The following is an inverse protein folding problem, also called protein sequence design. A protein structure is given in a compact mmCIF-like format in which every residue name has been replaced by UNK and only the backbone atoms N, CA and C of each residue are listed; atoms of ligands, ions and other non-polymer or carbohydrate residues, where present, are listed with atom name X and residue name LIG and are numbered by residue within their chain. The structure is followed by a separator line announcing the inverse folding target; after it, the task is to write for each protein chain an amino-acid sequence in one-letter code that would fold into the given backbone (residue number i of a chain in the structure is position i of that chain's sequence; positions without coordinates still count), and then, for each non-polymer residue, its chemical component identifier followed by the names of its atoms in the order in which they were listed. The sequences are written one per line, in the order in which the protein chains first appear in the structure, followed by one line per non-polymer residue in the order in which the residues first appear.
data_IF_769191298877
#
_entry.id   IF_769191298877
#
_cell.length_a   1.000
_cell.length_b   1.000
_cell.length_c   1.000
_cell.angle_alpha   90.00
_cell.angle_beta   90.00
_cell.angle_gamma   90.00
#
_symmetry.space_group_name_H-M   'P 1'
#
loop_
_entity.id
_entity.type
_entity.pdbx_description
1 polymer ?
#
# COMPACT_ATOMS: atom_id res chain seq x y z
N UNK A 1 -13.61 -68.00 33.77
CA UNK A 1 -14.30 -66.51 34.12
C UNK A 1 -13.23 -65.22 34.42
N UNK A 2 -13.47 -64.24 34.20
CA UNK A 2 -12.66 -62.53 34.78
C UNK A 2 -11.27 -62.77 34.56
N UNK A 3 -11.04 -61.83 33.45
CA UNK A 3 -11.25 -60.38 32.95
C UNK A 3 -10.24 -60.16 32.29
N UNK A 4 -10.76 -59.62 31.21
CA UNK A 4 -9.66 -58.42 29.85
C UNK A 4 -9.53 -57.39 30.47
N UNK A 5 -8.36 -56.78 30.75
CA UNK A 5 -8.26 -55.23 31.14
C UNK A 5 -7.39 -54.63 30.13
N UNK A 6 -8.29 -53.67 29.06
CA UNK A 6 -7.90 -53.05 28.68
C UNK A 6 -7.91 -51.61 29.07
N UNK A 7 -6.62 -51.34 28.72
CA UNK A 7 -5.93 -49.98 29.25
C UNK A 7 -6.48 -49.07 27.45
N UNK A 8 -7.39 -47.97 27.93
CA UNK A 8 -7.51 -47.40 26.66
C UNK A 8 -6.82 -46.14 26.82
N UNK A 9 -5.60 -46.09 26.32
CA UNK A 9 -5.03 -44.98 26.16
C UNK A 9 -5.57 -43.63 25.27
N UNK A 10 -6.83 -42.62 26.12
CA UNK A 10 -7.23 -41.47 25.18
C UNK A 10 -5.97 -40.15 24.96
N UNK A 11 -5.54 -40.75 23.80
CA UNK A 11 -4.98 -39.59 23.36
C UNK A 11 -5.56 -38.01 23.16
N UNK A 12 -5.67 -37.47 24.57
CA UNK A 12 -5.85 -35.77 23.99
C UNK A 12 -5.64 -35.18 23.24
N UNK A 13 -5.84 -35.16 21.72
CA UNK A 13 -5.35 -34.11 20.58
C UNK A 13 -6.45 -32.66 21.38
N UNK A 14 -5.40 -32.38 21.99
CA UNK A 14 -5.78 -30.06 22.22
C UNK A 14 -5.47 -30.28 20.92
N UNK A 15 -7.01 -30.24 19.84
CA UNK A 15 -6.70 -29.14 18.49
C UNK A 15 -6.29 -27.80 19.10
N UNK A 16 -5.24 -27.62 18.97
CA UNK A 16 -4.65 -25.79 18.75
C UNK A 16 -5.65 -25.60 17.82
N UNK A 17 -6.71 -24.78 18.37
CA UNK A 17 -7.15 -23.59 17.68
C UNK A 17 -6.23 -22.69 17.52
N UNK A 18 -5.59 -22.73 16.02
CA UNK A 18 -4.57 -21.33 15.98
C UNK A 18 -5.68 -20.76 15.38
N UNK A 19 -6.11 -19.82 16.20
CA UNK A 19 -6.69 -18.27 15.95
C UNK A 19 -5.29 -17.78 14.94
N UNK A 20 -4.99 -17.68 14.30
CA UNK A 20 -4.31 -17.13 13.46
C UNK A 20 -4.82 -16.14 13.23
N UNK A 21 -4.86 -14.56 14.03
CA UNK A 21 -4.88 -13.69 13.48
C UNK A 21 -3.28 -13.30 12.74
N UNK A 22 -3.03 -13.53 11.49
CA UNK A 22 -2.08 -13.36 11.20
C UNK A 22 -0.75 -12.07 11.25
N UNK A 23 0.06 -12.28 11.99
CA UNK A 23 0.88 -11.31 12.01
C UNK A 23 1.90 -11.23 10.59
N UNK A 24 1.55 -12.19 9.48
CA UNK A 24 1.78 -12.19 8.59
C UNK A 24 1.04 -11.24 6.95
N UNK A 25 1.47 -9.93 6.53
CA UNK A 25 0.91 -9.48 5.73
C UNK A 25 1.36 -9.59 3.82
N UNK A 26 0.20 -10.37 3.51
CA UNK A 26 0.40 -10.48 2.31
C UNK A 26 1.74 -10.26 1.25
N UNK A 27 2.66 -11.14 0.98
CA UNK A 27 3.76 -11.05 0.06
C UNK A 27 4.97 -10.56 1.19
N UNK A 28 4.94 -9.97 2.32
CA UNK A 28 6.24 -9.52 2.80
C UNK A 28 7.62 -10.64 2.41
N UNK A 29 8.43 -9.79 2.19
CA UNK A 29 9.39 -10.50 1.77
C UNK A 29 11.00 -9.91 2.77
N UNK A 30 11.49 -10.38 3.32
CA UNK A 30 13.44 -9.60 3.65
C UNK A 30 13.86 -9.66 2.01
N UNK A 31 13.82 -10.92 1.70
CA UNK A 31 14.74 -10.88 0.14
C UNK A 31 14.09 -11.93 -0.91
N UNK A 32 14.80 -11.54 -1.96
CA UNK A 32 14.19 -12.59 -3.58
C UNK A 32 13.58 -13.95 -3.01
N UNK A 33 15.15 -14.65 -2.25
CA UNK A 33 14.80 -15.88 -2.05
C UNK A 33 13.28 -16.32 -1.15
N UNK A 34 12.62 -15.46 -0.59
CA UNK A 34 11.70 -15.68 0.01
C UNK A 34 10.48 -15.73 -0.72
N UNK A 35 10.63 -14.74 -1.68
CA UNK A 35 9.47 -14.78 -2.89
C UNK A 35 9.82 -15.91 -4.02
N UNK A 36 10.96 -16.70 -4.12
CA UNK A 36 11.27 -17.07 -5.28
C UNK A 36 10.72 -18.63 -3.88
N UNK A 37 10.96 -18.72 -2.64
CA UNK A 37 10.31 -20.06 -2.32
C UNK A 37 8.80 -19.91 -2.14
N UNK A 38 8.03 -19.07 -2.27
CA UNK A 38 7.12 -19.17 -1.97
C UNK A 38 6.05 -18.84 -3.33
N UNK A 39 6.23 -18.26 -4.52
CA UNK A 39 5.84 -17.82 -5.28
C UNK A 39 6.17 -18.23 -6.96
N UNK A 40 7.85 -18.68 -6.74
CA UNK A 40 8.33 -19.17 -7.98
C UNK A 40 9.52 -18.16 -8.79
N UNK A 41 10.71 -18.49 -9.30
CA UNK A 41 11.42 -17.98 -9.86
C UNK A 41 11.43 -16.61 -10.56
N UNK A 42 9.58 -16.42 -10.84
CA UNK A 42 9.35 -15.60 -11.62
C UNK A 42 9.02 -13.94 -10.59
N UNK A 43 9.24 -13.96 -9.23
CA UNK A 43 8.99 -13.23 -8.17
C UNK A 43 10.34 -12.53 -8.01
N UNK A 44 9.96 -11.26 -7.70
CA UNK A 44 11.38 -10.70 -6.87
C UNK A 44 10.79 -9.98 -5.50
N UNK A 45 11.40 -9.85 -4.98
CA UNK A 45 11.56 -8.77 -3.53
C UNK A 45 11.87 -7.68 -3.41
N UNK A 46 10.85 -6.43 -3.55
CA UNK A 46 10.94 -5.46 -4.15
C UNK A 46 10.96 -4.08 -2.51
N UNK A 47 11.35 -3.04 -2.25
CA UNK A 47 10.93 -2.14 -1.11
C UNK A 47 10.79 -0.90 -1.52
N UNK A 48 9.89 -0.69 -0.47
CA UNK A 48 9.61 0.73 -1.02
C UNK A 48 10.32 1.55 -0.15
N UNK A 49 11.17 2.78 -0.31
CA UNK A 49 11.74 3.87 0.30
C UNK A 49 10.88 4.61 1.27
N UNK A 50 10.63 4.75 2.48
CA UNK A 50 9.68 5.81 2.80
C UNK A 50 10.53 6.39 4.14
N UNK A 51 9.89 7.69 4.57
CA UNK A 51 10.46 8.24 5.99
C UNK A 51 9.04 8.37 6.33
N UNK A 52 8.39 6.97 6.20
CA UNK A 52 7.23 6.99 7.45
C UNK A 52 7.43 6.25 9.04
N UNK A 53 8.08 6.67 9.94
CA UNK A 53 8.29 6.48 11.23
C UNK A 53 7.27 4.87 11.30
N UNK A 54 8.74 4.21 11.57
CA UNK A 54 8.25 2.47 11.85
C UNK A 54 7.60 1.56 10.74
N UNK A 55 7.97 2.57 9.17
CA UNK A 55 7.85 1.42 8.09
C UNK A 55 8.39 1.96 7.10
N UNK A 56 10.16 2.22 7.56
CA UNK A 56 11.28 2.42 6.89
C UNK A 56 11.56 1.09 6.10
N UNK A 57 11.10 0.28 6.42
CA UNK A 57 11.39 -1.08 5.50
C UNK A 57 10.02 -1.83 5.28
N UNK A 58 9.52 -1.56 4.08
CA UNK A 58 8.37 -2.02 3.50
C UNK A 58 8.85 -2.71 2.01
N UNK A 59 8.91 -4.28 2.37
CA UNK A 59 9.14 -5.27 0.52
C UNK A 59 8.10 -6.03 0.53
N UNK A 60 7.68 -6.16 -0.67
CA UNK A 60 6.70 -6.91 -0.73
C UNK A 60 6.85 -8.09 -1.76
N UNK A 61 6.84 -8.88 -2.22
CA UNK A 61 6.97 -9.86 -3.47
C UNK A 61 6.07 -9.66 -4.96
N UNK A 62 6.59 -9.20 -6.06
CA UNK A 62 6.45 -8.67 -7.02
C UNK A 62 6.44 -9.19 -8.16
N UNK A 63 5.89 -9.81 -9.39
CA UNK A 63 6.78 -10.25 -10.75
C UNK A 63 7.68 -9.69 -11.43
N UNK A 64 9.01 -10.32 -11.10
CA UNK A 64 10.09 -9.57 -11.03
C UNK A 64 10.33 -9.28 -12.87
N UNK A 65 9.69 -9.87 -13.71
CA UNK A 65 9.62 -9.32 -15.24
C UNK A 65 9.95 -7.68 -15.20
N UNK A 66 9.05 -7.09 -14.34
CA UNK A 66 8.39 -5.48 -14.62
C UNK A 66 8.52 -5.17 -13.55
N UNK A 67 9.87 -5.45 -12.39
CA UNK A 67 9.66 -4.81 -11.05
C UNK A 67 10.74 -3.42 -11.84
N UNK A 68 10.17 -2.24 -10.63
CA UNK A 68 11.38 -1.11 -10.83
C UNK A 68 12.04 -1.12 -9.87
N UNK A 69 13.63 -1.51 -10.81
CA UNK A 69 14.96 -1.71 -10.46
C UNK A 69 15.80 -1.47 -11.44
N UNK A 70 16.93 -0.80 -11.21
CA UNK A 70 17.71 -1.19 -12.04
C UNK A 70 17.81 0.18 -13.03
N UNK A 71 17.71 -0.47 -14.50
CA UNK A 71 17.29 0.09 -16.00
C UNK A 71 15.59 0.33 -15.96
N UNK A 72 14.90 -0.75 -14.97
CA UNK A 72 13.51 -0.96 -15.73
C UNK A 72 12.37 -0.43 -14.68
N UNK A 73 12.13 0.74 -15.67
CA UNK A 73 10.54 1.77 -14.99
C UNK A 73 9.83 0.69 -14.70
N UNK A 74 9.29 0.22 -13.47
CA UNK A 74 8.34 -1.11 -13.23
C UNK A 74 7.50 -0.57 -12.19
N UNK A 75 6.31 -1.69 -11.75
CA UNK A 75 6.05 -1.96 -10.44
C UNK A 75 6.57 -1.88 -9.35
N UNK A 76 6.02 -1.32 -8.41
CA UNK A 76 6.12 -1.29 -7.03
C UNK A 76 5.17 -2.10 -6.08
N UNK A 77 5.75 -2.24 -4.90
CA UNK A 77 4.18 -2.85 -4.10
C UNK A 77 3.07 -2.10 -3.47
N UNK A 78 2.46 -2.46 -4.06
CA UNK A 78 0.58 -1.49 -3.62
C UNK A 78 0.31 -2.36 -2.34
N UNK A 79 0.12 -1.73 -0.93
CA UNK A 79 -0.83 -2.06 -0.07
C UNK A 79 -1.99 -1.89 0.29
N UNK A 80 -3.34 -1.90 -0.66
CA UNK A 80 -4.14 -2.01 -0.66
C UNK A 80 -5.15 -2.84 0.56
N UNK A 81 -4.69 -4.14 0.41
CA UNK A 81 -4.91 -5.03 1.32
C UNK A 81 -4.39 -5.36 2.86
N UNK A 82 -3.37 -4.58 3.17
CA UNK A 82 -2.47 -4.12 4.17
C UNK A 82 -3.24 -3.54 5.46
N UNK A 83 -2.85 -3.42 6.87
CA UNK A 83 -3.83 -2.69 7.28
C UNK A 83 -3.48 -1.28 7.33
N UNK A 84 -4.37 -0.06 7.33
CA UNK A 84 -4.76 1.15 6.79
C UNK A 84 -3.32 1.63 7.49
N UNK A 85 -2.66 1.54 8.46
CA UNK A 85 -1.25 1.95 8.92
C UNK A 85 -0.52 2.19 7.59
N UNK A 86 -0.21 1.10 6.93
CA UNK A 86 0.28 0.80 5.57
C UNK A 86 0.13 1.39 4.35
N UNK A 87 -0.93 1.89 4.05
CA UNK A 87 -1.88 2.61 3.06
C UNK A 87 -1.60 3.83 2.76
N UNK A 88 -1.00 3.85 3.88
CA UNK A 88 -0.40 5.59 3.78
C UNK A 88 0.73 6.06 2.37
N UNK A 89 1.49 4.75 2.43
CA UNK A 89 2.65 4.62 1.36
C UNK A 89 2.22 4.80 0.15
N UNK A 90 2.49 5.52 -0.76
CA UNK A 90 2.01 5.39 -2.15
C UNK A 90 3.52 5.77 -3.26
N UNK A 91 3.12 4.25 -3.81
CA UNK A 91 4.48 4.10 -4.50
C UNK A 91 4.58 4.90 -5.83
N UNK A 92 6.09 5.41 -5.83
CA UNK A 92 6.63 6.10 -7.39
C UNK A 92 7.82 5.13 -7.78
N UNK A 93 7.88 4.78 -8.83
CA UNK A 93 8.98 3.93 -9.16
C UNK A 93 9.55 5.64 -9.94
N UNK A 94 10.83 5.70 -9.29
CA UNK A 94 11.61 6.98 -9.29
C UNK A 94 13.17 6.41 -10.05
N UNK A 95 13.89 7.72 -10.56
CA UNK A 95 14.80 7.46 -11.37
C UNK A 95 15.98 8.25 -10.10
N UNK A 96 16.90 7.36 -9.12
CA UNK A 96 16.91 7.65 -8.09
C UNK A 96 18.69 8.21 -8.42
N UNK A 97 19.45 9.10 -7.86
CA UNK A 97 20.65 9.37 -8.31
C UNK A 97 21.14 7.86 -7.15
N UNK A 98 22.49 7.65 -7.64
CA UNK A 98 23.70 6.60 -6.73
C UNK A 98 24.80 7.04 -6.68
N UNK A 99 25.60 7.28 -5.39
CA UNK A 99 26.90 7.69 -5.61
C UNK A 99 28.23 7.04 -6.05
N UNK A 100 27.80 5.51 -5.79
CA UNK A 100 28.95 4.42 -5.55
C UNK A 100 28.50 3.83 -7.14
N UNK A 101 28.99 4.56 -8.45
CA UNK A 101 28.38 4.20 -9.79
C UNK A 101 29.90 3.61 -10.51
N UNK A 102 30.35 2.62 -10.33
CA UNK A 102 31.42 1.98 -10.73
C UNK A 102 31.94 2.13 -12.42
N UNK A 103 30.64 1.77 -12.80
CA UNK A 103 30.29 1.11 -14.06
C UNK A 103 29.08 2.50 -14.82
N UNK A 104 29.36 3.30 -16.16
CA UNK A 104 28.31 3.96 -16.62
C UNK A 104 28.02 3.76 -17.74
N UNK A 105 27.02 3.22 -17.95
CA UNK A 105 26.30 3.58 -19.69
C UNK A 105 25.60 4.23 -19.96
N UNK A 106 25.65 5.18 -20.98
CA UNK A 106 25.08 5.94 -21.16
C UNK A 106 23.50 5.26 -22.39
N UNK A 107 22.78 5.07 -21.44
CA UNK A 107 21.42 4.45 -21.80
C UNK A 107 20.17 5.36 -22.33
N UNK A 108 20.18 5.28 -23.98
CA UNK A 108 18.85 5.81 -24.70
C UNK A 108 17.53 4.32 -24.22
N UNK A 109 16.40 5.14 -24.92
CA UNK A 109 15.41 4.19 -25.29
C UNK A 109 15.60 2.43 -25.70
N UNK A 110 16.96 2.27 -26.07
CA UNK A 110 17.94 0.97 -26.84
C UNK A 110 18.72 -0.05 -26.04
N UNK A 111 18.66 0.60 -24.74
CA UNK A 111 20.09 0.10 -24.71
C UNK A 111 20.15 -1.26 -23.12
N UNK A 112 20.91 -2.77 -23.79
CA UNK A 112 20.60 -3.99 -22.59
C UNK A 112 21.70 -3.49 -21.59
N UNK A 113 20.89 -4.53 -20.38
CA UNK A 113 21.57 -4.34 -18.64
C UNK A 113 23.16 -4.99 -18.83
N UNK A 114 23.58 -3.60 -17.53
CA UNK A 114 24.76 -4.53 -16.97
C UNK A 114 24.68 -4.89 -15.67
N UNK A 115 26.09 -4.72 -15.16
CA UNK A 115 25.92 -5.88 -13.56
C UNK A 115 25.75 -5.15 -12.75
N UNK A 116 25.91 -5.73 -11.15
CA UNK A 116 26.30 -5.16 -10.00
C UNK A 116 27.14 -3.99 -10.20
N UNK A 117 26.41 -2.61 -9.28
CA UNK A 117 27.33 -1.58 -9.76
C UNK A 117 26.96 -0.69 -10.66
N UNK A 118 26.18 -1.16 -11.25
CA UNK A 118 26.10 -0.61 -12.88
C UNK A 118 24.91 0.96 -12.74
N UNK A 119 25.39 2.36 -12.91
CA UNK A 119 24.32 2.95 -13.18
C UNK A 119 24.05 3.73 -14.23
N UNK A 120 22.97 4.20 -14.84
CA UNK A 120 22.25 4.88 -15.90
C UNK A 120 22.29 6.19 -15.57
N UNK A 121 22.77 6.60 -16.91
CA UNK A 121 22.56 8.33 -16.73
C UNK A 121 21.31 8.87 -17.66
N UNK A 122 20.59 9.42 -16.55
CA UNK A 122 19.50 10.33 -17.41
C UNK A 122 19.45 11.59 -17.34
N UNK A 123 19.08 12.58 -18.08
CA UNK A 123 18.78 13.61 -18.21
C UNK A 123 16.82 14.10 -17.88
N UNK A 124 16.98 15.30 -16.78
CA UNK A 124 16.28 15.90 -16.34
C UNK A 124 15.83 16.99 -17.52
N UNK A 125 14.36 17.32 -17.91
CA UNK A 125 14.21 18.41 -18.59
C UNK A 125 12.88 19.56 -18.31
N UNK A 126 13.06 20.65 -17.87
CA UNK A 126 11.98 21.33 -17.60
C UNK A 126 12.24 22.74 -17.84
N UNK A 127 11.29 24.04 -18.72
CA UNK A 127 11.24 25.13 -18.40
C UNK A 127 12.80 25.92 -18.32
N UNK A 128 13.88 25.52 -19.18
CA UNK A 128 15.29 25.58 -19.17
C UNK A 128 16.20 25.45 -18.35
N UNK A 129 15.93 24.69 -16.86
CA UNK A 129 16.45 23.57 -15.97
C UNK A 129 16.80 22.02 -16.59
N UNK A 130 18.20 21.99 -16.38
CA UNK A 130 18.29 20.90 -16.89
C UNK A 130 19.33 19.91 -15.83
N UNK A 131 19.14 18.84 -15.40
CA UNK A 131 20.23 18.49 -14.53
C UNK A 131 20.11 16.72 -15.22
N UNK A 132 21.26 16.52 -15.05
CA UNK A 132 22.12 14.76 -15.21
C UNK A 132 22.00 13.82 -14.32
N UNK A 133 21.40 12.61 -14.59
CA UNK A 133 21.93 12.05 -13.04
C UNK A 133 22.35 10.91 -13.44
N UNK A 134 23.29 10.56 -12.50
CA UNK A 134 23.63 8.57 -12.64
C UNK A 134 22.89 8.46 -11.94
N UNK A 135 22.53 7.03 -11.94
CA UNK A 135 21.50 6.35 -11.18
C UNK A 135 20.66 5.04 -11.33
N UNK A 136 19.80 4.23 -10.71
CA UNK A 136 18.70 3.44 -11.15
C UNK A 136 17.21 3.82 -10.45
N UNK A 137 16.25 3.09 -11.35
CA UNK A 137 15.20 3.07 -11.30
C UNK A 137 14.88 2.55 -9.35
N UNK A 138 14.34 2.79 -8.55
CA UNK A 138 13.91 2.61 -7.49
C UNK A 138 12.67 2.88 -7.03
N UNK A 139 11.75 1.93 -6.07
CA UNK A 139 10.44 2.52 -5.26
C UNK A 139 10.27 3.32 -4.48
N UNK A 140 10.11 4.26 -4.46
CA UNK A 140 9.97 5.45 -3.42
C UNK A 140 8.35 5.67 -2.73
N UNK A 141 8.22 6.08 -1.81
CA UNK A 141 6.47 6.68 -1.04
C UNK A 141 6.74 8.31 -1.84
N UNK A 142 5.83 8.35 -2.36
CA UNK A 142 5.10 9.79 -2.85
C UNK A 142 5.54 11.12 -1.61
N UNK A 143 5.74 10.46 -0.73
CA UNK A 143 5.62 11.85 0.39
C UNK A 143 7.29 11.85 0.37
N UNK A 144 8.39 10.77 0.25
CA UNK A 144 10.07 10.81 0.09
C UNK A 144 10.24 11.33 -1.16
N UNK A 145 9.37 11.20 -2.34
CA UNK A 145 9.83 11.69 -3.39
C UNK A 145 9.72 13.26 -3.89
N UNK A 146 8.30 13.21 -3.21
CA UNK A 146 8.09 15.09 -3.07
C UNK A 146 9.34 15.98 -2.25
N UNK A 147 9.64 15.64 -1.20
CA UNK A 147 10.15 16.11 0.17
C UNK A 147 11.73 16.39 -0.37
N UNK A 148 12.11 15.21 -0.78
CA UNK A 148 13.26 15.07 -1.74
C UNK A 148 13.96 15.46 -2.72
N UNK A 149 13.17 16.03 -3.45
CA UNK A 149 12.94 16.51 -4.98
C UNK A 149 13.43 15.77 -5.80
N UNK A 150 13.03 14.05 -6.06
CA UNK A 150 13.70 12.92 -6.01
C UNK A 150 12.98 12.96 -7.46
N UNK A 151 12.50 13.88 -8.59
CA UNK A 151 12.44 14.23 -9.48
C UNK A 151 13.31 15.09 -10.42
N UNK A 152 14.66 15.57 -9.48
CA UNK A 152 15.49 15.79 -9.44
C UNK A 152 15.16 17.96 -10.22
N UNK A 153 14.33 18.02 -10.41
CA UNK A 153 13.57 19.36 -10.71
C UNK A 153 12.16 19.17 -9.87
N UNK A 154 11.76 20.62 -9.20
CA UNK A 154 10.82 20.75 -8.54
C UNK A 154 9.28 20.11 -9.47
N UNK A 155 9.47 21.11 -10.66
CA UNK A 155 8.48 21.52 -11.32
C UNK A 155 8.22 19.63 -12.54
N UNK A 156 9.35 19.04 -12.73
CA UNK A 156 8.99 17.41 -12.65
C UNK A 156 8.43 16.88 -11.36
N UNK A 157 8.89 16.56 -10.32
CA UNK A 157 8.24 15.73 -8.83
C UNK A 157 6.53 16.31 -8.98
N UNK A 158 6.07 17.39 -9.50
CA UNK A 158 4.90 17.94 -8.93
C UNK A 158 4.04 17.56 -10.26
N UNK A 159 4.82 17.69 -11.40
CA UNK A 159 3.95 16.91 -12.74
C UNK A 159 3.96 15.63 -12.40
N UNK A 160 4.81 14.73 -12.18
CA UNK A 160 4.52 13.41 -12.19
C UNK A 160 2.91 13.36 -10.55
N UNK A 161 3.36 13.69 -9.95
CA UNK A 161 2.18 13.19 -8.64
C UNK A 161 0.71 13.67 -9.19
N UNK A 162 0.89 15.11 -10.03
CA UNK A 162 -0.50 14.97 -11.16
C UNK A 162 -1.15 14.24 -12.39
N UNK A 163 -0.35 13.42 -12.93
CA UNK A 163 0.07 12.46 -13.91
C UNK A 163 -0.28 11.11 -13.29
N UNK A 164 -0.15 11.03 -12.39
CA UNK A 164 -0.23 9.66 -11.79
C UNK A 164 -1.73 10.15 -10.90
N UNK A 165 -2.39 10.78 -10.93
CA UNK A 165 -3.78 11.32 -10.44
C UNK A 165 -4.01 10.98 -8.80
N UNK A 166 -3.24 12.09 -8.65
CA UNK A 166 -3.06 12.21 -6.69
C UNK A 166 -4.58 12.89 -6.52
N UNK A 167 -4.63 11.83 -5.36
CA UNK A 167 -6.32 12.63 -4.84
C UNK A 167 -5.98 13.14 -3.25
N UNK A 168 -6.28 14.55 -3.40
CA UNK A 168 -5.68 15.08 -1.61
C UNK A 168 -7.00 14.36 -1.15
N UNK A 169 -7.84 14.35 -1.42
CA UNK A 169 -8.74 14.12 0.05
C UNK A 169 -8.93 12.79 0.34
N UNK A 170 -8.55 11.44 -0.15
CA UNK A 170 -9.04 10.15 -0.27
C UNK A 170 -6.77 10.09 0.21
N UNK A 171 -5.88 10.95 -0.04
CA UNK A 171 -4.37 10.78 0.04
C UNK A 171 -3.82 9.60 -0.70
N UNK A 172 -4.13 9.21 -1.87
CA UNK A 172 -3.62 8.10 -3.10
C UNK A 172 -3.32 8.47 -4.43
N UNK A 173 -2.46 7.89 -4.72
CA UNK A 173 -1.52 7.89 -5.66
C UNK A 173 -2.49 6.75 -6.69
N UNK A 174 -2.88 7.12 -7.99
CA UNK A 174 -3.02 5.51 -8.60
C UNK A 174 -4.49 4.91 -8.15
N UNK A 175 -5.19 5.66 -7.71
CA UNK A 175 -6.43 5.22 -6.58
C UNK A 175 -5.72 4.34 -5.29
N UNK A 176 -4.61 4.23 -4.93
CA UNK A 176 -4.22 2.74 -4.05
C UNK A 176 -4.10 1.30 -5.00
N UNK A 177 -4.29 1.77 -6.14
CA UNK A 177 -4.44 -0.01 -7.18
C UNK A 177 -3.26 0.09 -8.48
N UNK A 178 -1.95 0.35 -8.21
CA UNK A 178 -1.19 0.45 -8.99
C UNK A 178 0.21 1.42 -8.70
N UNK A 179 0.98 1.35 -9.33
CA UNK A 179 2.27 2.22 -8.92
C UNK A 179 2.48 3.37 -10.38
N UNK A 180 2.68 4.55 -9.81
CA UNK A 180 3.11 5.75 -10.34
C UNK A 180 4.22 5.74 -10.99
N UNK A 181 4.49 5.23 -12.52
CA UNK A 181 6.05 4.73 -13.22
C UNK A 181 5.96 5.63 -14.45
N UNK A 182 6.99 5.59 -14.81
CA UNK A 182 7.67 6.47 -16.04
C UNK A 182 6.69 5.20 -16.84
N UNK A 183 5.90 5.96 -18.48
CA UNK A 183 5.27 5.14 -19.27
C UNK A 183 6.60 4.17 -19.78
N UNK A 184 7.77 4.74 -20.25
CA UNK A 184 8.71 3.78 -20.49
C UNK A 184 10.16 3.99 -19.86
N UNK A 185 11.04 2.88 -19.73
CA UNK A 185 12.53 3.18 -19.28
C UNK A 185 12.80 4.33 -19.94
N UNK A 186 13.25 5.42 -18.93
CA UNK A 186 14.00 6.80 -18.49
C UNK A 186 12.91 7.68 -19.47
N UNK A 187 11.80 7.80 -19.51
CA UNK A 187 10.53 8.66 -19.82
C UNK A 187 10.56 9.64 -18.55
N UNK A 188 10.53 10.72 -19.08
CA UNK A 188 9.85 11.69 -18.28
C UNK A 188 8.31 11.88 -17.80
N UNK A 189 7.78 11.47 -19.19
CA UNK A 189 5.90 11.12 -18.65
C UNK A 189 6.19 10.27 -17.74
N UNK A 190 4.70 10.21 -16.92
CA UNK A 190 4.77 8.99 -15.95
C UNK A 190 3.03 8.56 -16.08
N UNK A 191 3.08 7.42 -15.93
CA UNK A 191 1.56 7.00 -15.51
C UNK A 191 0.87 5.96 -14.62
N UNK A 192 -0.28 5.76 -14.10
CA UNK A 192 -0.44 4.91 -13.49
C UNK A 192 -0.30 3.37 -14.31
N UNK A 193 0.93 2.61 -13.58
CA UNK A 193 0.92 1.27 -14.21
C UNK A 193 -0.49 0.20 -12.86
N UNK A 194 -1.19 0.46 -13.23
CA UNK A 194 -2.59 -0.49 -12.22
C UNK A 194 -2.31 -1.75 -12.70
N UNK A 195 -2.57 -2.63 -11.34
CA UNK A 195 -2.85 -4.35 -10.67
C UNK A 195 -3.85 -4.31 -11.75
N UNK A 196 -3.84 -5.24 -12.37
CA UNK A 196 -4.87 -6.37 -12.97
C UNK A 196 -5.92 -6.21 -12.58
N UNK A 197 -6.72 -6.51 -13.74
CA UNK A 197 -8.33 -6.10 -12.57
C UNK A 197 -8.78 -4.47 -12.41
N UNK A 198 -7.75 -3.61 -13.01
CA UNK A 198 -8.57 -2.36 -12.42
C UNK A 198 -7.95 -1.41 -13.87
N UNK A 199 -8.77 -0.22 -13.97
CA UNK A 199 -9.24 0.30 -15.50
C UNK A 199 -7.88 1.12 -15.30
N UNK A 200 -7.01 1.46 -16.21
CA UNK A 200 -5.56 1.91 -16.98
C UNK A 200 -6.37 3.50 -17.29
N UNK A 201 -8.09 3.53 -17.82
CA UNK A 201 -7.71 5.36 -18.11
C UNK A 201 -8.36 5.89 -16.72
N UNK A 202 -8.47 5.33 -15.65
CA UNK A 202 -9.44 6.70 -14.68
C UNK A 202 -8.33 6.32 -13.62
N UNK A 203 -6.90 6.06 -13.54
CA UNK A 203 -6.26 6.28 -12.75
C UNK A 203 -6.11 4.74 -11.40
N UNK A 204 -6.19 3.85 -12.08
CA UNK A 204 -6.87 2.66 -11.55
C UNK A 204 -7.91 2.40 -10.40
N UNK A 205 -8.77 3.36 -10.67
CA UNK A 205 -9.83 3.36 -10.24
C UNK A 205 -11.08 2.42 -9.95
N UNK A 206 -11.62 2.20 -11.71
CA UNK A 206 -12.52 1.44 -11.54
C UNK A 206 -11.76 0.04 -10.89
N UNK A 207 -12.82 -0.86 -10.61
CA UNK A 207 -12.68 -1.97 -10.85
C UNK A 207 -13.11 -3.27 -12.39
N UNK A 208 -12.22 -3.46 -13.25
CA UNK A 208 -12.95 -4.36 -14.33
C UNK A 208 -12.58 -5.42 -14.40
N UNK A 209 -12.38 -6.37 -13.52
CA UNK A 209 -12.30 -7.75 -13.72
C UNK A 209 -11.48 -8.20 -12.15
N UNK A 210 -11.86 -9.77 -11.49
CA UNK A 210 -11.39 -10.21 -10.75
C UNK A 210 -9.82 -10.33 -10.81
N UNK A 211 -9.15 -10.59 -11.74
CA UNK A 211 -8.07 -10.64 -11.72
C UNK A 211 -6.85 -10.14 -10.91
N UNK A 212 -6.09 -10.54 -10.52
CA UNK A 212 -4.80 -9.66 -9.81
C UNK A 212 -3.16 -10.10 -10.62
N UNK A 213 -2.80 -9.29 -9.94
CA UNK A 213 -0.63 -9.73 -10.51
C UNK A 213 -0.36 -9.43 -9.36
N UNK A 214 -0.67 -8.87 -7.94
CA UNK A 214 0.30 -8.63 -6.78
C UNK A 214 -0.50 -9.43 -5.98
N UNK A 215 -0.31 -10.16 -4.86
CA UNK A 215 0.03 -10.97 -3.81
C UNK A 215 -1.32 -10.02 -2.25
N UNK A 216 -1.17 -8.95 -2.59
CA UNK A 216 -1.92 -7.94 -1.71
C UNK A 216 -2.85 -7.08 -2.42
N UNK A 217 -3.62 -7.85 -3.80
CA UNK A 217 -4.51 -6.83 -4.19
C UNK A 217 -6.10 -7.03 -3.59
N UNK A 218 -6.16 -8.16 -3.50
CA UNK A 218 -7.46 -8.45 -3.68
C UNK A 218 -8.35 -8.24 -2.18
N UNK A 219 -7.96 -6.76 -2.19
CA UNK A 219 -8.71 -6.37 -0.32
C UNK A 219 -8.41 -6.78 0.39
N UNK A 220 -8.93 -6.64 2.26
CA UNK A 220 -8.79 -7.16 3.21
C UNK A 220 -9.40 -8.58 3.71
N UNK A 221 -9.95 -8.80 2.99
CA UNK A 221 -10.88 -10.02 2.73
C UNK A 221 -10.33 -11.48 1.83
N UNK A 222 -9.24 -10.86 0.65
CA UNK A 222 -9.40 -11.79 -0.11
C UNK A 222 -8.23 -12.34 -0.53
N UNK A 223 -7.29 -13.68 -1.12
CA UNK A 223 -6.31 -13.71 -1.16
C UNK A 223 -5.81 -13.93 -2.81
N UNK A 224 -5.27 -13.16 -3.42
CA UNK A 224 -4.55 -13.41 -4.87
C UNK A 224 -4.06 -14.85 -5.29
N UNK A 225 -4.83 -16.26 -6.04
CA UNK A 225 -4.05 -17.53 -6.32
C UNK A 225 -3.32 -17.20 -7.06
N UNK A 226 -1.75 -17.58 -7.44
CA UNK A 226 -1.24 -17.72 -8.66
C UNK A 226 -0.67 -18.72 -8.76
N UNK A 227 -1.28 -19.38 -10.32
CA UNK A 227 -0.51 -20.55 -10.45
C UNK A 227 0.99 -20.51 -10.98
N UNK A 228 1.49 -21.68 -10.31
CA UNK A 228 2.97 -21.67 -10.81
C UNK A 228 3.30 -21.41 -12.25
N UNK A 229 4.67 -20.50 -12.43
CA UNK A 229 4.63 -19.62 -13.56
C UNK A 229 3.77 -18.67 -14.10
N UNK A 230 3.03 -18.52 -13.73
CA UNK A 230 2.18 -17.71 -14.08
C UNK A 230 2.71 -16.00 -12.94
N UNK A 231 1.96 -14.78 -13.73
CA UNK A 231 2.58 -13.05 -13.21
C UNK A 231 1.00 -12.76 -12.95
N UNK A 232 0.10 -13.25 -13.34
CA UNK A 232 -1.99 -13.06 -13.21
C UNK A 232 -2.13 -14.35 -12.04
N UNK A 233 -3.74 -13.82 -11.45
CA UNK A 233 -3.89 -14.79 -10.56
C UNK A 233 -5.83 -14.37 -10.83
N UNK A 234 -6.34 -15.09 -9.34
CA UNK A 234 -7.75 -14.36 -9.42
C UNK A 234 -7.64 -14.47 -7.93
N UNK A 235 -8.67 -13.62 -7.47
CA UNK A 235 -9.01 -13.03 -6.05
C UNK A 235 -9.98 -13.77 -5.96
N UNK A 236 -9.40 -14.67 -4.54
CA UNK A 236 -10.66 -15.56 -3.82
C UNK A 236 -10.87 -14.82 -2.18
N UNK A 237 -12.30 -14.49 -2.09
CA UNK A 237 -12.81 -14.06 -1.12
C UNK A 237 -13.01 -14.82 -0.10
N UNK A 238 -12.97 -14.19 1.17
CA UNK A 238 -13.28 -15.41 2.42
C UNK A 238 -14.17 -14.62 2.97
N UNK A 239 -14.70 -15.79 3.73
CA UNK A 239 -16.15 -15.46 4.10
C UNK A 239 -16.69 -13.68 4.20
N UNK A 240 -17.88 -13.40 3.94
CA UNK A 240 -18.40 -12.10 4.48
C UNK A 240 -17.83 -11.10 3.63
N UNK A 241 -17.21 -11.48 2.35
CA UNK A 241 -16.79 -10.57 1.18
C UNK A 241 -17.20 -11.33 -0.37
N UNK A 242 -17.45 -10.63 -1.20
CA UNK A 242 -17.13 -11.12 -2.34
C UNK A 242 -17.46 -10.07 -3.44
N UNK A 243 -17.51 -10.57 -5.03
CA UNK A 243 -17.35 -9.48 -5.97
C UNK A 243 -15.90 -9.23 -6.37
N UNK A 244 -15.60 -8.92 -7.59
CA UNK A 244 -14.24 -8.53 -8.09
C UNK A 244 -13.29 -7.95 -7.10
N UNK A 245 -12.50 -8.36 -6.78
CA UNK A 245 -11.17 -7.59 -5.85
C UNK A 245 -11.50 -8.03 -4.60
N UNK A 246 -12.48 -8.49 -4.37
CA UNK A 246 -13.21 -8.89 -3.15
C UNK A 246 -13.05 -7.42 -1.84
N UNK A 247 -13.87 -6.69 -3.26
CA UNK A 247 -14.46 -5.23 -2.00
C UNK A 247 -15.63 -4.84 -1.81
N UNK A 248 -16.33 -5.90 -2.15
CA UNK A 248 -17.71 -5.97 -1.82
C UNK A 248 -18.11 -6.94 -0.52
N UNK A 249 -19.22 -6.48 0.55
CA UNK A 249 -19.79 -7.42 1.64
C UNK A 249 -20.35 -7.96 0.90
N UNK A 250 -20.97 -9.77 1.53
CA UNK A 250 -21.58 -10.39 0.79
C UNK A 250 -22.80 -10.85 2.37
N UNK A 251 -23.95 -10.06 2.31
CA UNK A 251 -24.93 -9.84 2.33
C UNK A 251 -25.47 -10.96 3.28
N UNK A 252 -25.63 -12.75 2.16
CA UNK A 252 -25.83 -13.79 3.00
C UNK A 252 -24.76 -14.66 3.69
N UNK A 253 -23.57 -13.65 3.97
CA UNK A 253 -22.40 -14.40 4.95
C UNK A 253 -23.42 -13.93 6.33
N UNK A 254 -22.70 -15.33 7.53
CA UNK A 254 -22.98 -14.41 9.02
C UNK A 254 -22.58 -13.31 9.35
N UNK A 255 -23.59 -12.45 10.43
CA UNK A 255 -23.56 -11.18 10.78
C UNK A 255 -22.13 -11.40 11.02
N UNK A 256 -21.35 -12.15 12.14
CA UNK A 256 -20.27 -12.10 12.99
C UNK A 256 -19.09 -11.90 11.64
N UNK A 257 -19.30 -12.47 10.40
CA UNK A 257 -18.03 -12.46 9.37
C UNK A 257 -18.13 -10.89 8.30
N UNK A 258 -19.85 -10.27 7.97
CA UNK A 258 -19.74 -9.50 7.46
C UNK A 258 -19.53 -8.08 8.12
N UNK A 259 -18.93 -7.39 7.63
CA UNK A 259 -18.11 -6.06 7.87
C UNK A 259 -17.30 -6.01 9.05
N UNK A 260 -17.13 -6.99 9.71
CA UNK A 260 -16.23 -7.39 10.70
C UNK A 260 -17.33 -7.20 12.08
N UNK A 261 -18.68 -7.44 12.22
CA UNK A 261 -19.16 -7.05 12.90
C UNK A 261 -19.64 -5.38 13.25
N UNK A 262 -19.08 -4.95 12.78
CA UNK A 262 -19.00 -3.45 13.50
C UNK A 262 -19.80 -2.38 11.44
N UNK A 263 -20.69 -2.91 11.37
CA UNK A 263 -21.01 -2.29 10.45
C UNK A 263 -22.38 -3.36 9.60
N UNK A 264 -23.70 -2.85 8.88
CA UNK A 264 -24.36 -3.65 8.24
C UNK A 264 -23.66 -3.13 6.59
N UNK A 265 -24.01 -4.99 5.62
CA UNK A 265 -24.21 -4.44 4.47
C UNK A 265 -25.14 -3.92 3.93
N UNK A 266 -24.77 -2.90 3.13
CA UNK A 266 -25.44 -2.65 2.13
C UNK A 266 -25.90 -3.22 0.75
N UNK A 267 -27.07 -3.10 0.15
CA UNK A 267 -27.21 -3.51 -1.09
C UNK A 267 -26.63 -3.71 -1.95
N UNK A 268 -26.22 -2.63 -2.41
CA UNK A 268 -25.17 -2.66 -3.02
C UNK A 268 -22.96 -2.88 -2.46
N UNK A 269 -23.97 -3.97 -1.46
CA UNK A 269 -22.44 -4.27 -1.15
C UNK A 269 -21.68 -3.65 -0.73
N UNK A 270 -21.67 -2.49 -0.12
CA UNK A 270 -20.86 -1.76 0.84
C UNK A 270 -21.13 -1.88 2.27
N UNK A 271 -20.05 -1.68 2.82
CA UNK A 271 -20.50 -1.93 4.44
C UNK A 271 -20.64 -0.53 4.74
N UNK A 272 -22.02 -0.29 6.09
CA UNK A 272 -22.05 1.27 6.46
C UNK A 272 -21.47 0.52 7.52
N UNK A 273 -20.28 1.49 8.57
CA UNK A 273 -19.56 1.25 9.66
C UNK A 273 -20.38 2.04 10.60
N UNK A 274 -20.59 1.71 11.61
CA UNK A 274 -20.49 2.16 13.17
C UNK A 274 -19.29 3.12 13.14
N UNK A 275 -19.99 4.29 14.40
CA UNK A 275 -19.17 5.51 14.20
C UNK A 275 -17.44 5.61 14.54
N UNK A 276 -17.30 4.22 14.95
CA UNK A 276 -15.81 4.52 15.67
C UNK A 276 -15.38 3.32 14.84
N UNK A 277 -15.60 3.02 13.60
CA UNK A 277 -14.93 2.31 12.60
C UNK A 277 -14.71 2.50 11.03
N UNK A 278 -13.75 2.53 10.51
CA UNK A 278 -13.76 2.76 8.69
C UNK A 278 -13.22 1.41 8.15
N UNK A 279 -13.17 1.62 6.73
CA UNK A 279 -12.17 1.04 5.76
C UNK A 279 -13.65 -0.04 4.84
N UNK A 280 -13.26 -0.50 3.98
CA UNK A 280 -13.98 -1.47 3.51
C UNK A 280 -14.95 -2.29 4.29
N UNK A 281 -14.27 -2.75 5.07
CA UNK A 281 -14.90 -3.76 5.82
C UNK A 281 -15.35 -3.76 7.30
N UNK A 282 -15.21 -2.17 7.42
CA UNK A 282 -14.86 -1.38 9.14
C UNK A 282 -14.33 -2.32 9.89
N UNK A 283 -12.81 -2.51 9.51
CA UNK A 283 -12.12 -2.87 10.03
C UNK A 283 -11.24 -2.51 10.96
N UNK A 284 -11.04 -0.79 10.36
CA UNK A 284 -10.29 0.03 11.08
C UNK A 284 -10.88 1.24 12.48
N UNK A 285 -10.49 0.80 13.24
CA UNK A 285 -11.03 1.24 14.33
C UNK A 285 -10.17 3.11 14.27
N UNK A 286 -11.60 4.00 14.50
CA UNK A 286 -10.70 5.36 14.47
C UNK A 286 -10.27 5.85 15.70
N UNK A 287 -10.21 5.41 16.88
CA UNK A 287 -9.08 5.36 17.90
C UNK A 287 -9.90 6.32 19.10
N UNK A 288 -11.38 6.29 19.20
CA UNK A 288 -12.08 7.16 19.50
C UNK A 288 -12.51 6.01 20.91
N UNK A 289 -12.21 5.32 21.06
CA UNK A 289 -12.16 4.19 22.53
C UNK A 289 -12.13 5.11 23.49
N UNK A 290 -13.06 5.78 23.88
CA UNK A 290 -12.71 6.67 25.15
C UNK A 290 -11.71 6.26 26.17
N UNK A 291 -10.54 6.74 26.68
CA UNK A 291 -9.42 6.11 27.58
C UNK A 291 -10.48 6.43 28.92
N UNK A 292 -10.52 4.83 29.38
CA UNK A 292 -10.84 4.75 30.89
C UNK A 292 -9.75 5.96 31.51
N UNK A 293 -10.21 6.60 31.77
CA UNK A 293 -9.27 7.43 33.15
C UNK A 293 -9.07 6.89 34.22
N UNK A 294 -8.32 6.29 34.18
CA UNK A 294 -7.58 5.89 35.28
C UNK A 294 -6.73 7.65 35.90
N UNK A 295 -7.34 7.81 37.16
CA UNK A 295 -6.21 9.21 37.52
C UNK A 295 -4.96 9.14 37.94
N UNK A 296 -3.94 9.93 36.89
CA UNK A 296 -2.34 10.18 37.52
C UNK A 296 -2.96 11.50 37.65
N UNK A 297 -2.87 12.26 38.96
CA UNK A 297 -2.31 13.22 39.48
C UNK A 297 -2.50 14.68 38.76
N UNK A 298 -3.52 15.15 39.63
CA UNK A 298 -3.67 16.71 38.88
C UNK A 298 -2.67 17.91 39.99
N UNK A 299 -1.47 17.91 39.69
CA UNK A 299 -1.01 19.00 40.41
C UNK A 299 -1.52 20.33 40.03
N UNK A 300 -2.37 20.92 41.39
CA UNK A 300 -2.75 22.32 41.63
C UNK A 300 -2.01 23.30 40.57
N UNK A 301 -2.44 23.74 39.48
CA UNK A 301 -2.00 25.24 39.62
C UNK A 301 -3.35 25.67 39.22
N UNK A 302 -3.87 26.45 40.10
CA UNK A 302 -4.69 27.72 39.78
C UNK A 302 -4.27 29.28 38.90
N UNK A 303 -4.74 29.54 37.91
CA UNK A 303 -4.81 30.59 37.10
C UNK A 303 -6.52 30.74 36.86
N UNK A 304 -6.51 32.49 37.58
CA UNK A 304 -7.81 33.05 37.84
C UNK A 304 -8.08 33.77 36.49
N UNK A 305 -9.37 33.12 36.30
CA UNK A 305 -10.25 34.36 35.09
C UNK A 305 -10.66 35.67 35.11
N UNK A 306 -9.56 36.69 35.02
CA UNK A 306 -9.86 37.64 34.84
C UNK A 306 -11.35 38.40 34.13
N UNK A 307 -12.13 39.21 34.37
CA UNK A 307 -13.15 39.39 32.82
C UNK A 307 -12.77 40.71 33.50
N UNK A 308 -12.61 41.12 31.58
CA UNK A 308 -12.40 42.69 31.47
C UNK A 308 -13.68 42.60 30.32
N UNK A 309 -14.50 43.58 31.10
CA UNK A 309 -15.75 43.94 30.35
C UNK A 309 -15.32 44.95 29.08
N UNK A 310 -16.06 45.38 28.05
CA UNK A 310 -15.91 46.11 27.52
C UNK A 310 -16.67 46.47 26.74
N UNK A 311 -17.50 47.58 27.04
CA UNK A 311 -18.74 48.15 26.66
C UNK A 311 -18.38 49.15 25.58
N UNK A 312 -19.51 49.67 24.56
CA UNK A 312 -19.55 51.00 23.73
C UNK A 312 -18.91 50.82 22.33
N UNK A 313 -19.89 51.38 21.54
CA UNK A 313 -20.73 52.13 21.44
C UNK A 313 -21.45 51.74 19.76
N UNK A 314 -22.98 51.76 19.97
CA UNK A 314 -23.55 52.30 18.94
C UNK A 314 -23.94 53.13 18.23
N UNK A 315 -23.35 53.96 17.19
CA UNK A 315 -24.11 54.85 16.50
C UNK A 315 -23.50 54.98 14.39
N UNK A 316 -24.22 55.14 13.34
CA UNK A 316 -26.07 55.70 13.43
C UNK A 316 -25.46 55.69 11.67
N UNK A 317 -26.84 55.80 11.44
CA UNK A 317 -27.20 55.59 9.23
C UNK A 317 -26.84 56.99 9.42
N UNK A 318 -25.95 57.06 7.44
CA UNK A 318 -26.36 57.87 6.58
C UNK A 318 -25.52 57.50 5.42
#
# INVERSE_FOLDING_TARGET
MRSAAVVSAMVLVAGVAAQTASTTFPGRCETTKDCVETYGSSYACVSVDTSVAGLEQLSMCIPGGQVCSGRIAGLCPTFSSWPSKYRVIQPVCAFLKVDNCNQQFNVTVKSSAGSNGTCYQRNFTVNNEYVVVNGIYQCLDKAKYVTSNSGHIKNITDTVVKQCGWNATSQTLCSGHGTCSPLVDFAQDYECKCNAGYNSSDFCNAVTSNECSTVSQCGTKGTCGFKDGTTTGECTCAAGAKGNQCLLCDASASSEVVCNEHGTCGSDGVCACSSDYNGTFCSDSTGTKGSSSSPSAATTVKMAISTIATALIMAVFA
#
